data_IF_581257636752
#
_entry.id   IF_581257636752
#
_cell.length_a   1.000
_cell.length_b   1.000
_cell.length_c   1.000
_cell.angle_alpha   90.00
_cell.angle_beta   90.00
_cell.angle_gamma   90.00
#
_symmetry.space_group_name_H-M   'P 1'
#
loop_
_entity.id
_entity.type
_entity.pdbx_description
1 polymer ?
#
# COMPACT_ATOMS: atom_id res chain seq x y z
N UNK A 1 4.75 -1.18 -20.10
CA UNK A 1 4.65 -1.51 -18.81
C UNK A 1 3.26 -1.13 -18.68
N UNK A 2 1.79 -1.92 -18.97
CA UNK A 2 0.53 -1.36 -19.17
C UNK A 2 -0.21 -0.85 -18.24
N UNK A 3 -0.28 0.42 -18.00
CA UNK A 3 -1.43 1.45 -16.73
C UNK A 3 -2.48 0.65 -16.32
N UNK A 4 -3.38 0.11 -17.42
CA UNK A 4 -3.96 -1.05 -17.06
C UNK A 4 -3.91 -2.29 -17.01
N UNK A 5 -2.77 -2.72 -17.11
CA UNK A 5 -2.70 -4.21 -16.54
C UNK A 5 -1.58 -3.61 -15.71
N UNK A 6 -1.78 -3.30 -14.29
CA UNK A 6 -0.65 -3.26 -13.86
C UNK A 6 0.56 -4.05 -13.18
N UNK A 7 0.13 -5.23 -12.99
CA UNK A 7 0.41 -6.82 -11.99
C UNK A 7 -0.02 -7.83 -13.35
N UNK A 8 0.94 -8.79 -13.26
CA UNK A 8 0.93 -10.24 -13.84
C UNK A 8 -0.78 -10.69 -13.45
N UNK A 9 -1.13 -10.64 -11.98
CA UNK A 9 -2.37 -11.01 -12.31
C UNK A 9 -3.09 -9.86 -11.79
N UNK A 10 -4.99 -10.17 -11.94
CA UNK A 10 -5.88 -9.12 -12.40
C UNK A 10 -5.37 -8.42 -11.35
N UNK A 11 -6.12 -6.79 -10.94
CA UNK A 11 -6.22 -6.31 -9.76
C UNK A 11 -7.16 -4.86 -9.97
N UNK A 12 -7.71 -4.62 -8.95
CA UNK A 12 -8.79 -3.66 -8.71
C UNK A 12 -7.70 -2.20 -8.74
N UNK A 13 -7.14 -1.97 -9.50
CA UNK A 13 -6.61 -0.72 -9.75
C UNK A 13 -5.65 -0.37 -11.10
N UNK A 14 -5.88 0.64 -11.43
CA UNK A 14 -4.94 1.39 -12.41
C UNK A 14 -3.54 2.12 -11.93
N UNK A 15 -2.54 1.81 -12.88
CA UNK A 15 -1.33 1.90 -12.50
C UNK A 15 -0.28 1.86 -11.65
N UNK A 16 0.96 1.94 -11.91
CA UNK A 16 2.07 0.94 -11.99
C UNK A 16 2.80 1.00 -10.80
N UNK A 17 3.44 2.51 -10.30
CA UNK A 17 4.07 3.18 -9.13
C UNK A 17 3.06 3.70 -7.92
N UNK A 18 1.70 4.15 -9.03
CA UNK A 18 0.65 4.62 -8.41
C UNK A 18 -0.48 4.03 -8.56
N UNK A 19 -1.49 3.98 -7.25
CA UNK A 19 -2.53 3.33 -7.54
C UNK A 19 -3.75 4.45 -7.66
N UNK A 20 -4.18 4.87 -8.36
CA UNK A 20 -5.40 5.28 -8.62
C UNK A 20 -6.60 5.64 -7.69
N UNK A 21 -6.42 5.69 -6.61
CA UNK A 21 -7.21 5.43 -5.83
C UNK A 21 -6.97 7.13 -4.74
N UNK A 22 -8.29 7.98 -4.38
CA UNK A 22 -7.88 8.49 -3.38
C UNK A 22 -7.07 8.87 -2.27
N UNK A 23 -7.58 7.27 -2.16
CA UNK A 23 -6.51 7.46 -0.60
C UNK A 23 -5.30 6.80 -0.77
N UNK A 24 -4.63 6.99 -1.83
CA UNK A 24 -3.76 6.05 -2.02
C UNK A 24 -2.12 7.07 -1.32
N UNK A 25 -2.41 8.28 -1.20
CA UNK A 25 -1.38 9.48 -0.76
C UNK A 25 -1.28 8.92 0.69
N UNK A 26 -2.73 9.22 1.39
CA UNK A 26 -2.56 9.24 2.99
C UNK A 26 -1.63 7.20 2.85
N UNK A 27 -2.24 6.33 2.63
CA UNK A 27 -1.28 4.74 2.53
C UNK A 27 0.11 5.24 2.06
N UNK A 28 0.51 5.32 1.12
CA UNK A 28 1.81 5.44 0.50
C UNK A 28 2.69 6.60 1.41
N UNK A 29 2.18 7.58 2.31
CA UNK A 29 2.62 8.47 3.65
C UNK A 29 3.12 7.73 4.75
N UNK A 30 2.22 6.55 4.68
CA UNK A 30 1.93 5.69 5.85
C UNK A 30 2.75 4.49 5.73
N UNK A 31 2.74 3.71 4.86
CA UNK A 31 3.46 3.02 4.51
C UNK A 31 5.17 3.40 4.10
N UNK A 32 5.45 4.04 3.65
CA UNK A 32 6.86 4.78 3.28
C UNK A 32 7.80 5.00 5.01
N UNK A 33 6.89 5.39 6.19
CA UNK A 33 7.26 5.44 7.13
C UNK A 33 7.88 4.14 7.88
N UNK A 34 6.84 3.24 7.62
CA UNK A 34 7.30 1.21 8.49
C UNK A 34 8.20 0.98 7.42
N UNK A 35 8.49 1.43 5.82
CA UNK A 35 9.64 0.68 5.56
C UNK A 35 10.89 1.82 5.95
N UNK A 36 11.04 3.46 6.30
CA UNK A 36 12.11 3.68 6.46
C UNK A 36 12.49 3.04 7.81
N UNK A 37 11.76 2.49 9.12
CA UNK A 37 11.86 2.27 10.15
C UNK A 37 12.25 0.53 9.67
N UNK A 38 12.07 -0.19 8.79
CA UNK A 38 12.81 -1.27 8.79
C UNK A 38 13.93 -0.80 7.89
N UNK A 39 14.54 0.41 6.58
CA UNK A 39 15.85 0.52 6.03
C UNK A 39 16.82 0.83 7.33
N UNK A 40 16.51 1.52 8.32
CA UNK A 40 17.47 2.27 9.43
C UNK A 40 17.68 0.92 10.66
N UNK A 41 16.99 -0.22 10.65
CA UNK A 41 16.80 -1.00 11.22
C UNK A 41 16.27 -0.65 12.43
N UNK A 42 15.37 0.18 12.96
CA UNK A 42 14.11 0.15 13.53
C UNK A 42 13.31 -0.72 14.33
N UNK A 43 13.24 -1.66 13.15
CA UNK A 43 11.86 -2.94 13.00
C UNK A 43 12.65 -3.81 11.91
N UNK A 44 11.73 -5.43 12.44
CA UNK A 44 12.21 -6.22 10.96
C UNK A 44 11.42 -5.85 9.76
N UNK A 45 11.68 -6.53 9.00
CA UNK A 45 11.04 -6.47 7.58
C UNK A 45 10.00 -6.84 7.37
N UNK A 46 10.01 -7.77 8.22
CA UNK A 46 8.42 -8.99 8.70
C UNK A 46 7.31 -7.71 9.61
N UNK A 47 7.94 -7.10 10.34
CA UNK A 47 7.26 -6.35 11.43
C UNK A 47 6.71 -4.81 10.74
N UNK A 48 7.49 -4.74 9.46
CA UNK A 48 7.15 -3.33 8.62
C UNK A 48 6.01 -3.88 7.65
N UNK A 49 6.40 -4.94 7.18
CA UNK A 49 5.19 -5.38 6.06
C UNK A 49 4.11 -5.60 6.66
N UNK A 50 3.56 -6.58 8.08
CA UNK A 50 2.40 -6.47 9.08
C UNK A 50 2.05 -5.29 9.35
N UNK A 51 2.79 -4.29 9.94
CA UNK A 51 2.24 -2.53 10.03
C UNK A 51 1.58 -2.48 8.54
N UNK A 52 2.06 -2.79 7.78
CA UNK A 52 2.16 -1.75 6.44
C UNK A 52 0.23 -2.47 5.87
N UNK A 53 0.42 -3.86 5.99
CA UNK A 53 -0.87 -4.69 5.79
C UNK A 53 -1.63 -4.52 6.66
N UNK A 54 -1.76 -4.62 8.11
CA UNK A 54 -2.70 -3.77 9.01
C UNK A 54 -3.59 -2.57 8.94
N UNK A 55 -2.67 -1.61 8.45
CA UNK A 55 -2.93 -0.15 8.29
C UNK A 55 -3.61 -0.10 7.13
N UNK A 56 -3.41 -0.66 6.10
CA UNK A 56 -3.64 0.31 4.25
C UNK A 56 -5.06 -1.20 4.69
N UNK A 57 -5.85 -2.72 5.31
CA UNK A 57 -6.93 -2.70 5.36
C UNK A 57 -7.73 -2.13 6.19
N UNK A 58 -7.45 -1.28 7.23
CA UNK A 58 -7.86 -0.33 8.12
C UNK A 58 -8.56 0.99 6.97
N UNK A 59 -7.30 1.31 6.59
CA UNK A 59 -7.57 2.31 5.39
C UNK A 59 -8.88 2.09 4.38
N UNK A 60 -8.49 1.22 3.76
CA UNK A 60 -9.43 0.53 2.83
C UNK A 60 -11.02 0.07 3.40
N UNK A 61 -11.34 -0.42 4.46
CA UNK A 61 -12.81 -0.77 5.10
C UNK A 61 -13.30 0.85 5.35
N UNK A 62 -12.62 2.15 6.10
CA UNK A 62 -13.01 2.81 6.24
C UNK A 62 -13.33 3.95 5.68
N UNK A 63 -12.51 3.58 4.01
CA UNK A 63 -13.12 4.13 2.48
C UNK A 63 -14.06 3.24 1.59
N UNK A 64 -14.71 2.12 2.48
CA UNK A 64 -15.84 1.61 2.35
C UNK A 64 -15.31 0.55 0.89
N UNK A 65 -13.89 -0.12 0.93
CA UNK A 65 -13.92 -1.02 -0.16
C UNK A 65 -13.82 -2.53 0.93
N UNK A 66 -14.42 -3.53 0.28
CA UNK A 66 -14.37 -3.60 -0.99
C UNK A 66 -15.76 -3.62 -1.26
N UNK A 67 -15.91 -2.54 -2.78
CA UNK A 67 -17.62 -2.15 -3.41
C UNK A 67 -18.07 -3.17 -4.22
#
# INVERSE_FOLDING_TARGET
ADPTKPTEKPVPYIGIQLVTIPEFQAIGTQVGKFFSGALTGQQTVDAALTAAQTTTEREMKRAGYPK
#
